data_IF_143624189787
#
_entry.id   IF_143624189787
#
_cell.length_a   1.000
_cell.length_b   1.000
_cell.length_c   1.000
_cell.angle_alpha   90.00
_cell.angle_beta   90.00
_cell.angle_gamma   90.00
#
_symmetry.space_group_name_H-M   'P 1'
#
loop_
_entity.id
_entity.type
_entity.pdbx_description
1 polymer ?
#
# COMPACT_ATOMS: atom_id res chain seq x y z
N UNK A 1 10.54 -8.10 1.82
CA UNK A 1 9.65 -7.22 0.91
C UNK A 1 8.15 -8.01 0.86
N UNK A 2 7.03 -7.30 1.04
CA UNK A 2 5.79 -7.05 0.64
C UNK A 2 5.46 -7.00 -0.31
N UNK A 3 4.85 -7.86 -0.93
CA UNK A 3 4.54 -7.65 -2.82
C UNK A 3 2.82 -7.30 -2.67
N UNK A 4 2.61 -6.00 -4.00
CA UNK A 4 1.15 -5.62 -4.05
C UNK A 4 0.66 -7.18 -3.79
N UNK A 5 0.69 -7.84 -5.00
CA UNK A 5 -0.26 -8.93 -5.02
C UNK A 5 -0.11 -10.24 -4.09
N UNK A 6 0.50 -10.02 -2.91
CA UNK A 6 0.51 -10.24 -1.57
C UNK A 6 -0.59 -9.77 -0.96
N UNK A 7 -0.63 -8.51 -0.98
CA UNK A 7 -1.84 -7.67 0.01
C UNK A 7 -2.77 -7.78 -0.93
N UNK A 8 -2.64 -7.90 -2.21
CA UNK A 8 -4.66 -7.91 -3.06
C UNK A 8 -5.11 -9.62 -2.76
N UNK A 9 -3.98 -10.16 -2.71
CA UNK A 9 -4.14 -11.81 -2.69
C UNK A 9 -5.47 -12.08 -1.17
N UNK A 10 -4.61 -11.47 -0.01
CA UNK A 10 -5.11 -11.17 1.12
C UNK A 10 -6.70 -10.70 1.28
N UNK A 11 -6.33 -9.38 0.24
CA UNK A 11 -7.55 -9.04 0.16
C UNK A 11 -8.91 -9.25 -0.42
N UNK A 12 -8.18 -10.24 -1.40
CA UNK A 12 -9.34 -11.47 -2.33
C UNK A 12 -9.91 -12.32 -1.47
N UNK A 13 -9.25 -13.12 -0.41
CA UNK A 13 -9.36 -14.41 0.34
C UNK A 13 -10.40 -13.49 1.05
N UNK A 14 -10.13 -12.92 1.94
CA UNK A 14 -10.87 -11.87 2.88
C UNK A 14 -12.32 -11.35 2.49
N UNK A 15 -12.61 -11.48 0.62
CA UNK A 15 -13.11 -11.39 0.33
C UNK A 15 -14.47 -12.23 0.11
N UNK A 16 -13.56 -13.39 -0.40
CA UNK A 16 -14.47 -14.82 -0.48
C UNK A 16 -15.12 -15.12 1.06
N UNK A 17 -14.01 -14.76 1.93
CA UNK A 17 -14.35 -15.54 3.09
C UNK A 17 -15.57 -14.83 3.60
N UNK A 18 -16.09 -13.52 3.35
CA UNK A 18 -17.00 -12.60 3.63
C UNK A 18 -18.11 -13.34 2.94
N UNK A 19 -17.74 -13.71 1.92
CA UNK A 19 -19.31 -13.86 0.70
C UNK A 19 -19.42 -15.53 1.43
N UNK A 20 -18.49 -16.13 1.61
CA UNK A 20 -19.13 -17.84 2.50
C UNK A 20 -19.05 -17.68 3.95
N UNK A 21 -19.13 -16.51 4.27
CA UNK A 21 -19.72 -16.37 6.11
C UNK A 21 -21.25 -15.58 5.91
N UNK A 22 -21.39 -14.98 5.23
CA UNK A 22 -23.10 -14.34 4.55
C UNK A 22 -24.12 -15.22 4.15
N UNK A 23 -23.30 -15.95 3.47
CA UNK A 23 -24.02 -16.93 2.63
C UNK A 23 -24.59 -18.46 2.92
N UNK A 24 -23.61 -18.29 3.69
CA UNK A 24 -23.46 -20.09 4.07
C UNK A 24 -23.40 -20.41 5.16
N UNK A 25 -22.35 -19.69 6.31
CA UNK A 25 -22.71 -19.71 7.48
C UNK A 25 -23.52 -19.22 8.27
N UNK A 26 -23.76 -18.18 7.67
CA UNK A 26 -24.88 -16.97 8.11
C UNK A 26 -24.78 -15.87 9.58
N UNK A 27 -23.07 -16.11 9.50
CA UNK A 27 -22.26 -15.35 10.69
C UNK A 27 -22.41 -13.75 10.09
N UNK A 28 -23.38 -12.87 10.18
CA UNK A 28 -23.01 -11.59 9.86
C UNK A 28 -22.00 -10.86 9.88
N UNK A 29 -21.50 -10.69 11.52
CA UNK A 29 -20.30 -10.13 11.92
C UNK A 29 -19.39 -9.92 11.61
N UNK A 30 -18.89 -11.18 11.06
CA UNK A 30 -17.79 -12.05 10.71
C UNK A 30 -17.46 -11.76 8.90
N UNK A 31 -19.06 -11.62 8.39
CA UNK A 31 -18.91 -11.74 7.45
C UNK A 31 -18.45 -10.46 6.92
N UNK A 32 -19.13 -8.80 7.30
CA UNK A 32 -18.89 -7.92 7.28
C UNK A 32 -17.68 -7.42 8.00
N UNK A 33 -16.97 -7.77 8.65
CA UNK A 33 -15.48 -7.54 9.01
C UNK A 33 -14.53 -8.41 8.22
N UNK A 34 -15.04 -9.03 7.15
CA UNK A 34 -14.02 -9.81 6.35
C UNK A 34 -14.30 -8.36 4.83
N UNK A 35 -15.37 -8.31 4.69
CA UNK A 35 -15.63 -7.38 3.56
C UNK A 35 -14.91 -6.12 3.56
N UNK A 36 -14.71 -5.50 4.89
CA UNK A 36 -14.61 -4.21 5.05
C UNK A 36 -12.66 -4.38 5.01
N UNK A 37 -12.29 -5.44 5.70
CA UNK A 37 -10.70 -5.61 5.47
C UNK A 37 -10.34 -6.27 4.31
N UNK A 38 -11.22 -6.67 3.42
CA UNK A 38 -10.74 -6.87 1.85
C UNK A 38 -10.91 -6.13 0.75
N UNK A 39 -12.03 -4.61 1.50
CA UNK A 39 -11.93 -3.78 0.87
C UNK A 39 -10.94 -2.72 1.36
N UNK A 40 -10.31 -2.56 2.38
CA UNK A 40 -9.25 -1.76 2.98
C UNK A 40 -7.85 -2.37 2.15
N UNK A 41 -7.80 -3.65 1.90
CA UNK A 41 -6.29 -4.03 1.60
C UNK A 41 -6.22 -3.90 0.22
N UNK A 42 -7.29 -3.65 -0.52
CA UNK A 42 -7.60 -3.31 -2.40
C UNK A 42 -7.33 -1.58 -2.30
N UNK A 43 -7.72 -1.14 -1.33
CA UNK A 43 -7.55 -0.09 -1.35
C UNK A 43 -5.90 0.72 -1.42
N UNK A 44 -5.37 -0.05 0.08
CA UNK A 44 -3.83 0.31 0.36
C UNK A 44 -3.15 0.10 -0.95
N UNK A 45 -3.58 -0.99 -1.56
CA UNK A 45 -2.95 -1.12 -3.28
C UNK A 45 -2.73 -0.22 -3.89
N UNK A 46 -3.75 0.90 -3.89
CA UNK A 46 -3.93 1.86 -4.87
C UNK A 46 -2.69 2.76 -4.76
N UNK A 47 -2.28 3.54 -6.31
CA UNK A 47 -0.52 4.06 -6.22
C UNK A 47 0.72 3.18 -5.24
N UNK A 48 0.34 2.10 -5.06
CA UNK A 48 1.31 1.30 -4.56
C UNK A 48 2.63 1.02 -5.36
N UNK A 49 2.48 1.15 -6.49
CA UNK A 49 3.49 1.38 -7.69
C UNK A 49 4.29 2.51 -7.78
N UNK A 50 3.29 4.00 -7.92
CA UNK A 50 4.29 5.05 -7.35
C UNK A 50 4.96 5.32 -6.11
N UNK A 51 4.47 4.66 -4.70
CA UNK A 51 4.82 4.82 -4.19
C UNK A 51 5.85 3.87 -3.49
N UNK A 52 6.17 2.72 -3.66
CA UNK A 52 6.90 1.89 -2.86
C UNK A 52 7.86 1.16 -4.54
N UNK A 53 7.72 1.21 -5.93
CA UNK A 53 8.00 0.64 -6.69
C UNK A 53 8.92 1.30 -7.97
N UNK A 54 8.62 2.63 -7.88
CA UNK A 54 8.81 4.05 -8.45
C UNK A 54 10.08 5.13 -7.83
N UNK A 55 10.46 4.36 -7.22
CA UNK A 55 11.19 5.11 -6.24
C UNK A 55 12.73 5.62 -7.08
N UNK A 56 12.73 6.70 -7.23
CA UNK A 56 14.01 7.54 -7.96
C UNK A 56 15.45 7.58 -6.89
N UNK A 57 16.34 7.44 -7.81
CA UNK A 57 18.01 7.44 -7.15
C UNK A 57 18.23 9.16 -6.43
N UNK A 58 17.44 9.71 -7.37
CA UNK A 58 17.53 11.30 -6.86
C UNK A 58 16.38 11.98 -7.31
N UNK A 59 16.19 13.26 -6.49
CA UNK A 59 15.06 14.53 -6.55
C UNK A 59 15.27 14.97 -7.52
N UNK A 60 13.45 15.31 -8.44
CA UNK A 60 13.91 16.49 -9.25
C UNK A 60 14.39 17.16 -9.38
N UNK A 61 14.80 17.97 -10.17
CA UNK A 61 14.78 19.59 -9.75
C UNK A 61 13.40 20.34 -8.93
N UNK A 62 13.65 21.13 -7.83
CA UNK A 62 13.05 22.11 -7.54
C UNK A 62 11.90 21.26 -6.60
N UNK A 63 12.30 19.77 -6.23
CA UNK A 63 11.53 19.39 -5.39
C UNK A 63 12.40 19.40 -3.97
N UNK A 64 11.80 19.94 -2.45
CA UNK A 64 11.94 19.75 -0.99
C UNK A 64 11.87 18.83 -0.82
N UNK A 65 12.89 18.54 0.10
CA UNK A 65 12.48 16.83 1.08
C UNK A 65 11.55 17.87 2.20
N UNK A 66 10.92 16.40 2.51
CA UNK A 66 9.49 16.79 3.67
C UNK A 66 10.29 16.67 4.82
N UNK A 67 11.80 16.06 5.19
CA UNK A 67 11.79 15.53 6.27
C UNK A 67 11.40 13.61 6.69
N UNK A 68 10.57 13.22 5.87
CA UNK A 68 9.45 12.38 5.95
C UNK A 68 10.76 10.68 5.80
N UNK A 69 11.04 10.46 6.40
CA UNK A 69 11.80 8.84 5.77
C UNK A 69 11.36 7.61 6.28
N UNK A 70 11.07 6.69 5.79
CA UNK A 70 9.93 5.50 5.47
C UNK A 70 10.88 4.12 5.33
N UNK A 71 10.50 3.11 6.01
CA UNK A 71 11.15 1.90 5.40
C UNK A 71 9.75 1.79 3.84
N UNK A 72 10.81 0.75 3.07
CA UNK A 72 9.78 0.55 1.89
C UNK A 72 9.68 -0.54 2.11
N UNK A 73 8.17 -1.03 1.79
CA UNK A 73 8.10 -2.69 1.45
C UNK A 73 8.07 -3.27 1.08
N UNK A 74 8.59 -2.23 -0.57
CA UNK A 74 8.41 -2.78 -2.05
C UNK A 74 10.27 -3.00 -2.35
N UNK A 75 10.85 -2.70 -1.31
CA UNK A 75 12.63 -2.97 -2.04
C UNK A 75 13.72 -2.20 -0.89
N UNK A 76 14.66 -2.29 -1.46
CA UNK A 76 16.03 -2.18 -1.05
C UNK A 76 16.43 -0.95 0.04
N UNK A 77 15.66 -1.00 0.65
CA UNK A 77 16.01 0.13 2.05
C UNK A 77 15.13 1.34 1.74
N UNK A 78 15.29 2.04 2.87
CA UNK A 78 14.55 3.28 3.21
C UNK A 78 14.10 4.58 2.09
N UNK A 79 13.26 5.00 2.00
CA UNK A 79 12.60 6.17 1.14
C UNK A 79 12.34 7.40 1.75
N UNK A 80 13.04 8.60 1.97
CA UNK A 80 12.78 9.66 1.72
C UNK A 80 11.46 10.11 0.96
N UNK A 81 10.99 11.70 1.32
CA UNK A 81 9.52 12.16 0.58
C UNK A 81 10.40 13.65 0.14
N UNK A 82 10.15 13.81 -0.58
CA UNK A 82 10.39 14.58 -1.68
C UNK A 82 9.06 15.04 -2.38
N UNK A 83 8.80 16.61 -2.33
CA UNK A 83 7.62 17.49 -2.65
C UNK A 83 7.88 18.54 -3.54
N UNK A 84 6.90 19.27 -4.84
CA UNK A 84 6.93 20.30 -5.23
C UNK A 84 5.31 20.64 -5.19
N UNK A 85 4.93 21.74 -4.75
CA UNK A 85 3.66 21.61 -4.74
C UNK A 85 3.00 20.73 -4.15
N UNK A 86 1.87 20.12 -4.87
CA UNK A 86 0.98 19.07 -3.89
C UNK A 86 1.81 17.67 -5.04
N UNK A 87 2.65 17.68 -5.28
CA UNK A 87 3.17 16.02 -5.91
C UNK A 87 3.73 15.80 -5.26
N UNK A 88 4.15 14.61 -4.67
CA UNK A 88 5.11 13.80 -3.79
C UNK A 88 6.00 12.69 -4.67
N UNK A 89 7.40 12.68 -4.70
CA UNK A 89 7.50 11.90 -4.77
C UNK A 89 8.63 10.92 -3.86
N UNK A 90 9.15 9.42 -4.17
CA UNK A 90 9.95 8.96 -3.44
C UNK A 90 11.15 8.21 -3.99
N UNK A 91 11.84 8.98 -3.28
CA UNK A 91 13.79 8.88 -3.61
C UNK A 91 15.07 8.04 -2.70
N UNK A 92 15.49 7.00 -3.06
CA UNK A 92 16.15 6.13 -2.31
C UNK A 92 17.00 6.97 -1.29
N UNK A 93 16.90 6.63 0.17
CA UNK A 93 17.82 7.18 1.08
C UNK A 93 19.14 6.20 0.94
N UNK A 94 19.91 7.44 1.02
CA UNK A 94 21.32 6.97 0.96
C UNK A 94 22.06 7.67 2.20
N UNK A 95 22.27 6.91 3.16
CA UNK A 95 22.95 7.17 4.31
C UNK A 95 24.59 7.81 3.76
#
# INVERSE_FOLDING_TARGET
MVDKKLVQGIGTVALLGSALFFGVLHVTAVGVYLLLAGVVFWLFTIGWTARYQRVLDAPPDGYRPTGEIYPNPGGDGPVAVYFHGIRRVYVKYRT
#
